data_IF_057844874734
#
_entry.id   IF_057844874734
#
_cell.length_a   1.000
_cell.length_b   1.000
_cell.length_c   1.000
_cell.angle_alpha   90.00
_cell.angle_beta   90.00
_cell.angle_gamma   90.00
#
_symmetry.space_group_name_H-M   'P 1'
#
loop_
_entity.id
_entity.type
_entity.pdbx_description
1 polymer ?
#
# COMPACT_ATOMS: atom_id res chain seq x y z
N UNK A 1 -19.97 8.16 0.07
CA UNK A 1 -18.69 8.54 0.33
C UNK A 1 -17.34 8.21 -0.96
N UNK A 2 -17.01 7.03 -0.86
CA UNK A 2 -16.77 6.23 -2.07
C UNK A 2 -17.11 6.98 -3.63
N UNK A 3 -18.33 7.06 -4.10
CA UNK A 3 -18.38 7.68 -5.36
C UNK A 3 -18.35 9.28 -5.49
N UNK A 4 -18.36 10.09 -4.27
CA UNK A 4 -18.02 11.61 -4.20
C UNK A 4 -16.34 11.54 -4.18
N UNK A 5 -16.00 11.35 -3.63
CA UNK A 5 -14.30 10.94 -3.94
C UNK A 5 -14.01 10.54 -5.36
N UNK A 6 -14.58 9.98 -5.47
CA UNK A 6 -14.00 9.15 -7.11
C UNK A 6 -14.13 10.84 -8.10
N UNK A 7 -15.67 10.97 -7.72
CA UNK A 7 -16.26 12.47 -8.63
C UNK A 7 -15.52 13.73 -8.29
N UNK A 8 -14.94 13.67 -7.50
CA UNK A 8 -14.06 14.94 -6.88
C UNK A 8 -12.74 14.76 -7.53
N UNK A 9 -12.22 13.51 -7.46
CA UNK A 9 -10.78 13.45 -8.07
C UNK A 9 -10.84 13.54 -10.04
N UNK A 10 -11.53 12.81 -9.96
CA UNK A 10 -12.02 12.76 -11.40
C UNK A 10 -11.95 14.28 -12.09
N UNK A 11 -12.98 14.99 -11.36
CA UNK A 11 -13.18 16.36 -11.92
C UNK A 11 -12.23 17.57 -11.40
N UNK A 12 -11.01 17.29 -10.57
CA UNK A 12 -9.65 17.74 -10.14
C UNK A 12 -8.79 17.50 -11.18
N UNK A 13 -8.82 16.33 -12.02
CA UNK A 13 -7.86 15.88 -13.12
C UNK A 13 -8.35 16.66 -14.36
N UNK A 14 -9.66 16.82 -14.60
CA UNK A 14 -10.60 17.19 -15.85
C UNK A 14 -10.14 18.98 -16.06
N UNK A 15 -9.92 19.97 -14.41
CA UNK A 15 -9.85 20.87 -14.17
C UNK A 15 -7.95 20.87 -14.67
N UNK A 16 -7.35 20.24 -14.15
CA UNK A 16 -6.11 20.65 -13.96
C UNK A 16 -5.38 20.16 -15.67
N UNK A 17 -6.27 19.72 -16.51
CA UNK A 17 -5.48 18.84 -17.55
C UNK A 17 -5.34 19.98 -18.59
N UNK A 18 -5.55 20.89 -18.70
CA UNK A 18 -4.88 22.16 -19.58
C UNK A 18 -3.61 22.34 -19.33
N UNK A 19 -3.50 22.92 -17.79
CA UNK A 19 -2.28 23.47 -16.98
C UNK A 19 -1.43 22.16 -17.23
N UNK A 20 -1.34 20.83 -16.77
CA UNK A 20 -0.80 19.93 -17.24
C UNK A 20 -0.15 19.40 -18.31
N UNK A 21 -0.69 19.63 -19.48
CA UNK A 21 -0.38 19.39 -20.44
C UNK A 21 0.77 20.75 -21.00
N UNK A 22 0.35 21.90 -20.45
CA UNK A 22 1.39 22.87 -20.82
C UNK A 22 2.47 22.67 -19.64
N UNK A 23 2.69 21.21 -18.77
CA UNK A 23 4.18 21.46 -18.45
C UNK A 23 3.99 21.78 -16.83
N UNK A 24 3.01 22.53 -16.22
CA UNK A 24 2.52 22.87 -15.18
C UNK A 24 1.31 21.62 -14.36
N UNK A 25 2.85 20.81 -13.95
CA UNK A 25 2.32 19.33 -13.12
C UNK A 25 1.45 19.44 -12.06
N UNK A 26 0.54 18.66 -11.93
CA UNK A 26 -0.28 18.36 -10.26
C UNK A 26 -0.09 17.43 -9.41
N UNK A 27 -0.02 17.55 -8.26
CA UNK A 27 -0.24 16.22 -7.09
C UNK A 27 -1.23 16.29 -6.47
N UNK A 28 -2.24 15.25 -6.75
CA UNK A 28 -2.80 14.17 -6.66
C UNK A 28 -2.77 13.51 -5.37
N UNK A 29 -3.64 12.98 -3.98
CA UNK A 29 -3.84 12.11 -3.11
C UNK A 29 -4.73 11.64 -2.95
N UNK A 30 -5.28 10.80 -3.22
CA UNK A 30 -6.69 10.26 -3.01
C UNK A 30 -6.74 9.56 -2.03
N UNK A 31 -6.76 9.65 -0.51
CA UNK A 31 -6.99 8.73 0.42
C UNK A 31 -8.44 8.14 0.48
N UNK A 32 -8.41 6.89 0.00
CA UNK A 32 -10.12 6.69 -0.12
C UNK A 32 -10.47 5.87 1.31
N UNK A 33 -11.57 5.85 1.72
CA UNK A 33 -11.92 5.57 3.10
C UNK A 33 -12.46 3.82 3.02
N UNK A 34 -12.62 3.44 2.03
CA UNK A 34 -12.80 2.00 1.23
C UNK A 34 -11.72 1.40 1.22
N UNK A 35 -11.60 -0.48 1.37
CA UNK A 35 -12.65 -1.03 2.04
C UNK A 35 -12.75 -0.72 3.71
N UNK A 36 -12.06 0.31 3.98
CA UNK A 36 -12.44 0.13 5.57
C UNK A 36 -14.17 -0.18 6.52
N UNK A 37 -14.12 -0.56 7.55
CA UNK A 37 -15.15 -0.66 8.11
C UNK A 37 -16.05 0.77 8.45
N UNK A 38 -17.24 0.97 8.40
CA UNK A 38 -18.07 -0.01 7.98
C UNK A 38 -17.88 -0.70 6.62
N UNK A 39 -18.09 -1.66 6.68
CA UNK A 39 -18.39 -2.40 4.98
C UNK A 39 -19.78 -2.05 4.55
N UNK A 40 -19.61 -1.21 3.49
CA UNK A 40 -20.85 -0.58 3.34
C UNK A 40 -20.72 -1.11 1.00
N UNK A 41 -20.71 -2.25 0.48
CA UNK A 41 -20.20 -1.52 -1.24
C UNK A 41 -21.92 -1.43 -1.28
N UNK A 42 -22.03 -0.25 -2.73
CA UNK A 42 -22.89 0.45 -3.21
C UNK A 42 -23.85 -1.03 -3.76
N UNK A 43 -25.07 -0.67 -4.14
CA UNK A 43 -25.58 -1.80 -4.75
C UNK A 43 -25.31 -2.13 -5.68
N UNK A 44 -24.57 -1.47 -6.84
CA UNK A 44 -24.44 -2.04 -8.19
C UNK A 44 -23.06 -2.96 -7.87
N UNK A 45 -22.20 -3.03 -6.87
CA UNK A 45 -21.36 -4.44 -6.17
C UNK A 45 -21.81 -5.31 -4.93
N UNK A 46 -22.65 -4.72 -4.61
CA UNK A 46 -23.31 -6.56 -3.58
C UNK A 46 -23.81 -7.44 -4.27
N UNK A 47 -23.21 -8.44 -3.69
CA UNK A 47 -23.00 -9.93 -4.38
C UNK A 47 -21.89 -10.29 -5.56
N UNK A 48 -21.13 -9.17 -6.07
CA UNK A 48 -20.70 -9.53 -7.35
C UNK A 48 -19.42 -9.78 -7.12
N UNK A 49 -18.84 -10.20 -6.16
CA UNK A 49 -17.43 -10.84 -5.55
C UNK A 49 -17.61 -12.60 -5.50
N UNK A 50 -19.11 -12.47 -5.62
CA UNK A 50 -19.27 -14.07 -5.14
C UNK A 50 -18.78 -14.61 -3.55
N UNK A 51 -18.00 -13.32 -3.06
CA UNK A 51 -16.98 -14.08 -1.65
C UNK A 51 -17.67 -13.50 -0.25
N UNK A 52 -17.58 -12.33 -0.22
CA UNK A 52 -18.93 -11.77 1.38
C UNK A 52 -18.95 -9.95 0.80
N UNK A 53 -19.42 -9.36 1.81
CA UNK A 53 -19.46 -7.77 1.77
C UNK A 53 -18.02 -7.11 1.47
N UNK A 54 -17.18 -7.61 2.19
CA UNK A 54 -15.63 -6.99 2.06
C UNK A 54 -15.50 -7.38 0.81
N UNK A 55 -15.29 -8.16 -0.48
CA UNK A 55 -14.40 -8.59 -1.28
C UNK A 55 -15.59 -7.70 -2.49
N UNK A 56 -16.56 -7.69 -1.58
CA UNK A 56 -17.77 -6.45 -3.25
C UNK A 56 -16.92 -5.14 -2.85
N UNK A 57 -17.07 -4.45 -1.68
CA UNK A 57 -16.85 -3.43 -1.57
C UNK A 57 -15.06 -3.36 -1.86
N UNK A 58 -14.14 -4.07 -1.80
CA UNK A 58 -12.98 -4.20 -2.77
C UNK A 58 -12.97 -3.87 -4.14
N UNK A 59 -14.14 -4.90 -4.53
CA UNK A 59 -14.16 -4.61 -6.22
C UNK A 59 -14.90 -2.81 -6.51
N UNK A 60 -15.59 -2.22 -5.74
CA UNK A 60 -16.41 -0.76 -5.56
C UNK A 60 -15.01 -0.50 -5.73
N UNK A 61 -13.77 -0.21 -4.74
CA UNK A 61 -12.74 0.62 -4.64
C UNK A 61 -11.93 0.42 -6.02
N UNK A 62 -11.77 -0.94 -6.30
CA UNK A 62 -10.73 -1.21 -7.58
C UNK A 62 -11.59 -0.02 -9.07
N UNK A 63 -13.11 -0.06 -8.95
CA UNK A 63 -13.72 0.58 -9.84
C UNK A 63 -13.45 2.28 -9.79
N UNK A 64 -13.41 2.49 -8.84
CA UNK A 64 -13.27 3.63 -8.36
C UNK A 64 -11.78 4.38 -8.68
N UNK A 65 -10.75 3.08 -8.59
CA UNK A 65 -9.23 3.52 -9.64
C UNK A 65 -9.63 3.35 -10.99
N UNK A 66 -10.57 2.77 -11.46
CA UNK A 66 -10.54 2.65 -12.94
C UNK A 66 -11.25 3.67 -13.49
N UNK A 67 -11.92 4.30 -12.79
CA UNK A 67 -12.67 5.53 -13.02
C UNK A 67 -11.79 7.05 -13.62
N UNK A 68 -10.21 6.84 -12.52
CA UNK A 68 -9.78 7.43 -12.34
C UNK A 68 -8.34 7.72 -13.30
N UNK A 69 -8.45 6.86 -13.11
CA UNK A 69 -7.55 5.92 -14.85
C UNK A 69 -8.16 6.46 -15.97
N UNK A 70 -9.32 6.39 -16.43
CA UNK A 70 -10.11 6.76 -17.51
C UNK A 70 -10.18 8.13 -18.01
N UNK A 71 -10.39 8.83 -16.65
CA UNK A 71 -9.87 10.10 -16.64
C UNK A 71 -8.74 10.90 -17.02
N UNK A 72 -7.84 10.11 -17.17
CA UNK A 72 -6.18 10.65 -17.45
C UNK A 72 -6.09 10.38 -18.92
N UNK A 73 -6.48 9.12 -19.42
CA UNK A 73 -6.89 8.71 -20.38
C UNK A 73 -7.50 9.35 -21.87
N UNK A 74 -8.99 9.76 -21.23
CA UNK A 74 -9.80 10.99 -21.79
C UNK A 74 -9.03 12.34 -22.12
N UNK A 75 -8.38 13.11 -20.94
CA UNK A 75 -7.83 14.15 -20.89
C UNK A 75 -6.03 13.52 -21.18
N UNK A 76 -5.66 12.78 -22.33
CA UNK A 76 -4.59 12.77 -22.20
C UNK A 76 -3.05 12.76 -21.53
N UNK A 77 -3.41 12.34 -20.11
CA UNK A 77 -2.36 12.60 -19.30
C UNK A 77 -1.67 11.38 -19.09
N UNK A 78 -2.10 10.32 -19.57
CA UNK A 78 -1.83 8.86 -19.24
C UNK A 78 0.29 8.50 -19.03
N UNK A 79 0.23 8.97 -20.30
CA UNK A 79 2.13 9.06 -20.70
C UNK A 79 2.77 9.91 -19.89
N UNK A 80 2.54 10.91 -18.94
CA UNK A 80 3.40 11.52 -18.55
C UNK A 80 2.32 11.98 -17.05
N UNK A 81 1.45 10.88 -16.04
CA UNK A 81 1.50 10.91 -14.92
C UNK A 81 1.93 9.36 -14.45
N UNK A 82 2.50 9.74 -13.07
CA UNK A 82 3.00 8.40 -12.13
C UNK A 82 1.82 8.27 -11.79
N UNK A 83 1.04 6.93 -11.51
CA UNK A 83 -0.21 6.63 -10.46
C UNK A 83 0.94 5.72 -9.71
N UNK A 84 0.27 5.37 -8.21
CA UNK A 84 0.77 5.00 -7.61
C UNK A 84 -0.65 4.45 -6.81
N UNK A 85 -0.83 2.99 -6.71
CA UNK A 85 -1.63 2.30 -5.66
C UNK A 85 -1.14 1.30 -4.61
N UNK A 86 -1.45 1.60 -3.80
CA UNK A 86 -1.23 1.30 -2.12
C UNK A 86 -2.36 0.97 -1.30
N UNK A 87 -1.62 0.39 -0.09
CA UNK A 87 -2.62 0.72 1.31
C UNK A 87 -1.98 1.15 1.87
N UNK A 88 -2.51 1.70 3.29
CA UNK A 88 -1.99 2.25 4.70
C UNK A 88 -1.45 1.02 5.63
N UNK A 89 -2.03 -0.26 5.36
CA UNK A 89 -1.75 -1.41 6.23
C UNK A 89 -2.44 -2.59 5.74
N UNK A 90 -2.11 -3.76 5.95
CA UNK A 90 -3.18 -5.35 5.81
C UNK A 90 -3.99 -5.06 5.96
N UNK A 91 -4.53 -6.45 5.11
CA UNK A 91 -6.11 -6.58 5.38
C UNK A 91 -6.77 -6.53 7.35
N UNK A 92 -7.54 -6.12 7.61
CA UNK A 92 -8.37 -6.15 8.60
C UNK A 92 -9.06 -7.43 8.88
N UNK A 93 -8.87 -8.30 10.05
CA UNK A 93 -9.96 -9.36 10.28
C UNK A 93 -11.37 -8.77 10.18
N UNK A 94 -11.63 -7.54 10.31
CA UNK A 94 -12.99 -6.98 10.28
C UNK A 94 -13.79 -7.59 8.48
N UNK A 95 -12.81 -8.26 7.98
CA UNK A 95 -12.98 -8.37 6.41
C UNK A 95 -13.66 -9.89 6.77
N UNK A 96 -14.06 -10.37 7.87
CA UNK A 96 -14.28 -11.71 7.82
C UNK A 96 -13.51 -12.99 6.97
N UNK A 97 -12.53 -12.86 7.52
CA UNK A 97 -11.55 -14.01 7.00
C UNK A 97 -11.68 -15.58 7.08
N UNK A 98 -13.12 -16.04 7.99
CA UNK A 98 -13.32 -17.13 8.17
C UNK A 98 -14.07 -17.35 6.71
N UNK A 99 -15.12 -16.27 6.45
CA UNK A 99 -16.08 -16.78 5.00
C UNK A 99 -15.26 -16.27 4.10
N UNK A 100 -14.08 -15.72 3.73
CA UNK A 100 -13.14 -15.77 2.98
C UNK A 100 -12.06 -16.94 2.78
N UNK A 101 -11.91 -17.26 3.55
CA UNK A 101 -11.35 -19.09 3.51
C UNK A 101 -12.26 -19.71 3.53
N UNK A 102 -12.86 -20.59 3.38
CA UNK A 102 -14.08 -21.21 3.89
C UNK A 102 -14.25 -21.23 1.69
N UNK A 103 -14.33 -20.05 1.53
CA UNK A 103 -14.10 -20.04 -0.56
C UNK A 103 -13.23 -19.75 -1.03
N UNK A 104 -12.24 -20.57 -0.26
CA UNK A 104 -10.74 -20.52 -0.82
C UNK A 104 -9.57 -18.91 -1.20
N UNK A 105 -10.38 -18.07 -0.64
CA UNK A 105 -9.63 -16.56 -0.81
C UNK A 105 -8.67 -15.97 0.38
N UNK A 106 -7.76 -15.94 0.11
CA UNK A 106 -6.47 -15.39 1.46
C UNK A 106 -6.57 -13.82 1.39
N UNK A 107 -6.70 -13.07 2.03
CA UNK A 107 -6.48 -11.68 1.63
C UNK A 107 -5.41 -10.97 2.36
N UNK A 108 -4.85 -12.20 2.97
CA UNK A 108 -3.33 -11.60 3.27
C UNK A 108 -2.24 -12.63 2.37
N UNK A 109 -2.56 -12.79 1.30
CA UNK A 109 -2.11 -13.63 0.34
C UNK A 109 -0.77 -14.91 0.58
N UNK A 110 -1.14 -15.28 1.62
CA UNK A 110 -0.18 -15.94 2.57
C UNK A 110 0.84 -16.13 3.43
N UNK A 111 0.95 -14.42 3.59
CA UNK A 111 1.47 -13.50 4.85
C UNK A 111 0.87 -13.83 6.14
N UNK A 112 1.70 -13.94 6.88
CA UNK A 112 1.27 -14.34 8.70
C UNK A 112 0.82 -12.94 9.18
N UNK A 113 -0.22 -13.05 9.73
CA UNK A 113 -1.09 -11.69 10.31
C UNK A 113 -2.26 -11.46 9.58
N UNK A 114 -1.89 -9.93 10.18
CA UNK A 114 -3.59 -8.64 9.56
C UNK A 114 -3.07 -7.67 9.91
N UNK A 115 -3.87 -6.68 9.94
CA UNK A 115 -3.87 -5.42 10.63
C UNK A 115 -3.94 -5.51 11.55
N UNK A 116 -2.80 -4.28 12.20
CA UNK A 116 -2.42 -4.23 13.48
C UNK A 116 -0.96 -5.36 13.55
N UNK A 117 -0.98 -6.44 12.96
CA UNK A 117 0.08 -6.81 13.91
C UNK A 117 1.54 -6.73 13.00
N UNK A 118 2.79 -7.18 14.11
CA UNK A 118 4.30 -6.67 13.56
C UNK A 118 4.52 -7.63 12.16
N UNK A 119 3.61 -9.04 12.15
CA UNK A 119 3.96 -9.82 11.01
C UNK A 119 3.37 -9.15 9.41
N UNK A 120 4.05 -9.97 8.45
CA UNK A 120 3.77 -9.24 7.11
C UNK A 120 2.84 -9.09 6.65
N UNK A 121 1.62 -9.93 7.15
CA UNK A 121 0.50 -9.68 6.85
C UNK A 121 0.21 -8.62 7.09
N UNK A 122 0.27 -7.28 8.38
CA UNK A 122 -0.18 -5.62 8.66
C UNK A 122 0.52 -5.50 8.14
N UNK A 123 1.70 -5.19 7.06
CA UNK A 123 2.99 -4.50 6.56
C UNK A 123 3.11 -4.66 5.56
N UNK A 124 3.21 -5.28 5.05
CA UNK A 124 3.45 -5.78 3.28
C UNK A 124 2.03 -5.86 2.30
N UNK A 125 1.46 -4.61 2.34
CA UNK A 125 0.59 -4.02 1.11
C UNK A 125 1.04 -4.22 -0.16
N UNK A 126 -0.03 -4.14 -1.15
CA UNK A 126 0.20 -3.90 -2.40
C UNK A 126 1.01 -2.27 -2.40
N UNK A 127 1.97 -2.69 -3.85
CA UNK A 127 1.98 -1.59 -4.55
C UNK A 127 2.22 -1.52 -5.60
N UNK A 128 1.87 -0.92 -6.08
CA UNK A 128 1.80 -1.16 -7.89
C UNK A 128 1.92 0.71 -8.23
N UNK A 129 3.13 0.83 -9.53
CA UNK A 129 3.23 2.27 -10.06
C UNK A 129 2.91 1.56 -11.31
N UNK A 130 2.48 2.81 -12.16
CA UNK A 130 2.18 3.02 -13.36
C UNK A 130 2.40 4.34 -13.84
N UNK A 131 4.02 4.55 -15.23
CA UNK A 131 4.23 5.43 -15.24
C UNK A 131 4.64 5.14 -17.29
N UNK A 132 4.00 4.82 -17.90
CA UNK A 132 3.88 4.76 -19.51
C UNK A 132 5.02 5.64 -19.91
N UNK A 133 6.03 4.94 -20.37
CA UNK A 133 7.41 5.74 -21.19
C UNK A 133 8.14 5.61 -20.14
N UNK A 134 8.23 4.94 -18.94
CA UNK A 134 9.05 5.60 -17.99
C UNK A 134 9.45 4.22 -17.24
N UNK A 135 7.95 3.56 -16.77
CA UNK A 135 8.35 2.51 -15.97
C UNK A 135 7.88 1.33 -16.95
N UNK A 136 8.91 0.10 -16.52
CA UNK A 136 8.43 -1.05 -18.11
C UNK A 136 7.17 -2.11 -17.46
N UNK A 137 6.27 -1.92 -18.52
CA UNK A 137 5.39 -2.71 -17.77
C UNK A 137 5.44 -4.13 -17.63
N UNK A 138 4.82 -4.77 -16.62
CA UNK A 138 4.84 -6.03 -16.24
C UNK A 138 6.28 -6.45 -15.80
N UNK A 139 7.03 -5.00 -15.18
CA UNK A 139 8.30 -5.16 -14.28
C UNK A 139 7.57 -5.48 -12.88
N UNK A 140 8.59 -6.51 -11.68
CA UNK A 140 8.79 -6.78 -10.52
C UNK A 140 9.69 -6.24 -10.10
N UNK A 141 9.56 -5.82 -8.47
CA UNK A 141 10.95 -5.38 -7.66
C UNK A 141 10.81 -5.87 -6.60
N UNK A 142 12.04 -6.42 -6.13
CA UNK A 142 12.19 -6.84 -4.90
C UNK A 142 12.53 -5.83 -3.55
N UNK A 143 12.77 -4.81 -4.39
CA UNK A 143 13.64 -3.81 -3.16
C UNK A 143 12.52 -3.54 -2.02
N UNK A 144 13.07 -3.03 -0.49
CA UNK A 144 12.23 -2.71 -0.06
C UNK A 144 12.19 -1.29 0.09
N UNK A 145 10.60 -0.84 0.13
CA UNK A 145 10.26 0.49 -0.01
C UNK A 145 9.16 0.66 1.33
N UNK A 146 9.03 2.09 1.90
CA UNK A 146 8.15 2.19 2.30
C UNK A 146 6.96 3.32 2.06
N UNK A 147 6.08 3.98 2.42
CA UNK A 147 5.07 4.98 2.17
C UNK A 147 5.91 6.51 2.75
N UNK A 148 6.60 6.44 3.38
CA UNK A 148 7.65 7.72 3.60
C UNK A 148 8.70 7.94 2.81
N UNK A 149 8.71 6.78 1.94
CA UNK A 149 9.53 6.96 0.57
C UNK A 149 9.00 7.80 -0.85
N UNK A 150 7.92 7.95 -0.55
CA UNK A 150 7.44 8.87 -1.77
C UNK A 150 7.88 10.25 -1.68
N UNK A 151 8.04 10.76 -0.80
CA UNK A 151 8.45 12.08 -0.12
C UNK A 151 9.70 12.45 -0.81
N UNK A 152 11.16 11.49 -0.83
CA UNK A 152 11.97 11.88 -1.46
C UNK A 152 12.26 11.40 -3.09
N UNK A 153 11.10 10.48 -3.37
CA UNK A 153 10.42 10.20 -4.72
C UNK A 153 10.00 11.46 -5.48
N UNK A 154 9.31 12.00 -5.11
CA UNK A 154 8.48 12.40 -5.43
C UNK A 154 9.65 14.37 -5.63
N UNK A 155 10.13 14.70 -4.59
CA UNK A 155 11.03 15.58 -4.17
C UNK A 155 12.58 15.16 -5.78
N UNK A 156 12.72 13.91 -5.88
CA UNK A 156 13.58 13.97 -7.25
C UNK A 156 12.89 13.96 -8.59
N UNK A 157 11.44 13.74 -8.50
CA UNK A 157 10.97 13.67 -9.51
C UNK A 157 10.97 15.05 -10.50
N UNK A 158 11.05 16.19 -9.33
CA UNK A 158 10.72 17.49 -9.86
C UNK A 158 12.43 18.70 -9.67
N UNK A 159 12.74 17.13 -9.66
CA UNK A 159 14.70 18.07 -9.45
C UNK A 159 15.56 18.80 -8.31
N UNK A 160 14.26 18.55 -7.38
CA UNK A 160 14.33 18.99 -5.56
C UNK A 160 15.21 17.89 -5.07
N UNK A 161 15.43 18.13 -3.46
CA UNK A 161 15.74 17.30 -2.50
C UNK A 161 15.33 17.84 -1.14
N UNK A 162 15.16 16.98 -0.40
CA UNK A 162 14.22 16.75 1.00
C UNK A 162 15.44 17.89 1.66
N UNK A 163 14.44 18.76 2.64
CA UNK A 163 15.58 19.65 3.58
C UNK A 163 16.18 18.57 4.55
N UNK A 164 17.39 18.80 4.62
CA UNK A 164 17.79 18.01 5.82
C UNK A 164 17.30 17.52 7.04
N UNK A 165 16.53 18.55 7.53
CA UNK A 165 15.59 18.28 8.86
C UNK A 165 14.52 17.87 8.14
N UNK A 166 14.37 17.21 7.36
CA UNK A 166 12.41 16.79 6.94
C UNK A 166 12.93 14.86 6.22
N UNK A 167 11.90 14.63 6.62
CA UNK A 167 12.02 13.11 5.90
C UNK A 167 13.07 12.61 6.14
N UNK A 168 13.96 12.48 7.05
CA UNK A 168 15.18 11.55 7.35
C UNK A 168 15.07 10.34 7.02
N UNK A 169 14.25 9.51 7.03
CA UNK A 169 14.08 8.08 6.86
C UNK A 169 13.37 7.96 5.41
N UNK A 170 13.37 8.65 4.64
CA UNK A 170 12.91 8.71 3.26
C UNK A 170 14.00 8.27 2.14
N UNK A 171 14.09 7.35 1.66
CA UNK A 171 14.69 7.34 0.42
C UNK A 171 14.25 7.14 -1.18
N UNK A 172 14.60 8.13 -2.00
CA UNK A 172 13.67 7.67 -3.40
C UNK A 172 13.96 6.65 -4.22
N UNK A 173 13.03 6.21 -4.44
CA UNK A 173 12.87 4.74 -5.05
C UNK A 173 12.60 4.81 -6.58
N UNK A 174 12.62 5.86 -7.09
CA UNK A 174 12.76 6.58 -8.80
C UNK A 174 13.30 5.74 -9.54
N UNK A 175 14.91 5.76 -9.01
CA UNK A 175 16.12 5.00 -9.88
C UNK A 175 15.86 3.70 -10.44
N UNK A 176 14.99 2.65 -8.77
CA UNK A 176 14.73 1.91 -9.34
C UNK A 176 13.39 1.70 -9.94
N UNK A 177 12.53 1.82 -9.42
CA UNK A 177 11.26 2.19 -10.87
C UNK A 177 11.70 2.67 -12.00
N UNK A 178 12.50 3.54 -12.11
CA UNK A 178 12.32 4.00 -14.13
C UNK A 178 13.74 2.91 -14.44
N UNK A 179 14.50 1.66 -13.53
CA UNK A 179 15.50 1.24 -14.19
C UNK A 179 16.82 1.88 -14.69
N UNK A 180 16.99 2.79 -13.93
CA UNK A 180 18.09 3.81 -13.93
C UNK A 180 19.05 2.74 -12.91
N UNK A 181 18.88 2.56 -11.87
CA UNK A 181 19.84 1.73 -10.92
C UNK A 181 19.03 -0.05 -10.46
N UNK A 182 19.67 -0.48 -10.47
CA UNK A 182 19.38 -1.50 -9.60
C UNK A 182 19.58 -2.17 -8.24
N UNK A 183 20.72 -1.05 -7.63
CA UNK A 183 21.07 -1.24 -6.58
C UNK A 183 19.67 -0.38 -5.56
N UNK A 184 19.71 -1.44 -4.66
CA UNK A 184 18.22 -0.91 -3.46
C UNK A 184 18.62 0.60 -3.33
N UNK A 185 17.66 1.33 -2.65
CA UNK A 185 17.40 2.82 -2.06
C UNK A 185 17.75 2.60 -0.92
N UNK A 186 17.18 1.30 -0.16
CA UNK A 186 17.26 0.82 1.34
C UNK A 186 17.99 -0.14 1.87
N UNK A 187 18.37 -0.52 2.58
CA UNK A 187 18.80 -2.14 2.99
C UNK A 187 17.87 -2.71 4.08
N UNK A 188 17.33 -1.59 5.13
CA UNK A 188 16.66 -2.02 5.83
C UNK A 188 15.45 -1.34 6.28
N UNK A 189 14.08 -1.81 6.96
CA UNK A 189 12.77 -1.11 7.11
C UNK A 189 13.04 -1.14 8.43
N UNK A 190 12.49 -0.35 9.99
CA UNK A 190 11.99 -0.09 10.86
C UNK A 190 10.32 0.04 10.79
N UNK A 191 9.80 -1.07 11.63
CA UNK A 191 7.94 -0.42 11.34
C UNK A 191 7.89 -0.91 13.16
N UNK A 192 6.33 -1.07 13.06
CA UNK A 192 5.67 -0.82 14.10
C UNK A 192 4.47 -1.80 14.44
N UNK A 193 3.71 -2.24 15.35
CA UNK A 193 2.75 -2.66 15.09
C UNK A 193 2.02 -1.75 16.17
N UNK A 194 0.19 -2.18 16.30
CA UNK A 194 -0.68 -1.08 16.89
C UNK A 194 -0.52 -0.69 18.28
N UNK A 195 0.42 -1.95 19.16
CA UNK A 195 1.07 -1.28 20.44
C UNK A 195 1.74 -1.31 20.16
N UNK A 196 2.74 -0.52 19.66
CA UNK A 196 4.01 -0.34 19.41
C UNK A 196 5.55 -0.79 19.69
N UNK A 197 4.94 -2.42 19.47
CA UNK A 197 6.05 -3.25 19.45
C UNK A 197 6.98 -3.26 17.81
N UNK A 198 7.96 -2.80 18.18
CA UNK A 198 8.95 -3.06 16.82
C UNK A 198 9.92 -3.83 16.23
N UNK A 199 9.58 -3.55 14.86
CA UNK A 199 10.35 -4.73 14.18
C UNK A 199 11.35 -4.18 13.26
N UNK A 200 12.68 -4.52 12.74
CA UNK A 200 13.54 -4.32 11.43
C UNK A 200 13.42 -5.67 10.70
N UNK A 201 13.14 -5.06 9.22
CA UNK A 201 13.40 -5.61 8.26
C UNK A 201 15.16 -5.77 7.67
N UNK A 202 15.74 -6.29 7.06
CA UNK A 202 16.81 -6.39 6.34
C UNK A 202 17.12 -7.78 5.50
N UNK A 203 17.48 -7.22 4.71
CA UNK A 203 16.79 -8.53 3.10
C UNK A 203 15.63 -9.12 3.68
N UNK A 204 16.03 -10.74 3.64
CA UNK A 204 15.14 -11.64 3.91
C UNK A 204 14.72 -11.86 5.54
N UNK A 205 15.89 -11.41 6.43
CA UNK A 205 15.91 -11.68 7.67
C UNK A 205 14.65 -10.56 8.09
N UNK A 206 13.76 -10.60 8.95
CA UNK A 206 12.53 -9.98 10.16
C UNK A 206 12.95 -10.06 11.36
N UNK A 207 13.64 -9.45 12.40
CA UNK A 207 13.54 -9.20 13.94
C UNK A 207 12.66 -8.64 13.91
N UNK A 208 11.24 -9.50 15.20
CA UNK A 208 10.69 -8.86 15.71
C UNK A 208 10.61 -8.58 17.57
N UNK A 209 10.85 -7.23 17.88
CA UNK A 209 11.26 -7.20 19.28
C UNK A 209 10.02 -7.19 20.34
N UNK A 210 9.34 -8.25 20.16
CA UNK A 210 8.26 -8.83 20.77
C UNK A 210 8.24 -10.53 20.83
N UNK A 211 7.54 -10.99 21.62
CA UNK A 211 7.03 -12.52 22.12
C UNK A 211 5.87 -13.09 21.39
N UNK A 212 5.07 -12.21 20.31
CA UNK A 212 3.49 -12.65 20.02
C UNK A 212 3.28 -11.24 18.65
N UNK A 213 2.20 -10.69 18.54
CA UNK A 213 2.22 -10.18 17.42
C UNK A 213 1.84 -8.92 17.21
N UNK A 214 1.99 -7.99 18.41
CA UNK A 214 2.12 -7.34 18.62
C UNK A 214 0.55 -6.46 18.31
N UNK A 215 -0.32 -6.98 18.02
CA UNK A 215 -1.67 -6.65 17.31
C UNK A 215 -2.76 -7.99 17.27
N UNK A 216 -3.57 -7.58 16.81
CA UNK A 216 -5.17 -8.70 17.01
C UNK A 216 -4.74 -9.86 16.52
N UNK A 217 -3.99 -10.46 16.19
CA UNK A 217 -3.07 -11.50 15.77
C UNK A 217 -3.15 -13.18 17.00
N UNK A 218 -2.82 -14.01 16.72
CA UNK A 218 -2.65 -15.11 17.69
C UNK A 218 -1.20 -15.16 17.70
N UNK A 219 -0.29 -15.29 18.84
CA UNK A 219 -0.57 -14.84 19.93
C UNK A 219 -0.52 -13.40 20.27
N UNK A 220 -1.64 -13.33 20.69
CA UNK A 220 -2.15 -11.88 21.32
C UNK A 220 -1.05 -11.37 22.30
N UNK A 221 -0.82 -10.00 22.76
CA UNK A 221 -0.18 -9.42 23.21
C UNK A 221 -0.59 -9.88 24.63
N UNK A 222 0.22 -10.15 25.86
CA UNK A 222 -0.10 -10.81 27.32
C UNK A 222 -0.52 -12.22 27.14
N UNK A 223 -0.90 -12.79 26.30
CA UNK A 223 -1.18 -14.30 26.29
C UNK A 223 -0.01 -15.28 25.59
N UNK A 224 1.19 -14.79 25.77
CA UNK A 224 2.00 -15.58 25.59
C UNK A 224 2.67 -16.54 26.78
N UNK A 225 3.71 -17.61 26.92
CA UNK A 225 3.95 -17.92 27.94
C UNK A 225 5.01 -17.15 28.94
N UNK A 226 5.25 -17.27 30.08
CA UNK A 226 5.54 -16.27 30.94
C UNK A 226 7.30 -16.54 30.45
N UNK A 227 8.08 -17.77 29.92
CA UNK A 227 9.41 -18.32 29.40
C UNK A 227 9.02 -18.28 28.07
N UNK A 228 8.45 -17.28 27.21
CA UNK A 228 8.22 -16.95 25.54
C UNK A 228 9.51 -16.19 25.62
N UNK A 229 10.39 -16.76 24.21
CA UNK A 229 11.42 -15.75 23.99
C UNK A 229 10.88 -14.17 24.05
N UNK A 230 11.55 -13.69 24.09
CA UNK A 230 10.96 -12.21 24.14
C UNK A 230 11.03 -11.42 22.66
N UNK A 231 11.58 -11.94 21.71
CA UNK A 231 12.00 -11.84 19.88
C UNK A 231 11.62 -12.92 19.24
N UNK A 232 11.44 -12.82 18.14
CA UNK A 232 10.95 -13.28 17.07
C UNK A 232 12.17 -13.00 15.58
N UNK A 233 12.54 -14.40 15.04
CA UNK A 233 13.85 -13.67 14.35
C UNK A 233 12.97 -14.61 13.07
N UNK A 234 12.34 -14.15 12.11
CA UNK A 234 12.18 -14.73 10.76
C UNK A 234 12.81 -14.72 9.43
N UNK A 235 13.43 -15.68 8.84
CA UNK A 235 13.59 -15.93 7.69
C UNK A 235 12.15 -15.72 6.42
N UNK A 236 12.41 -14.38 5.80
CA UNK A 236 11.28 -14.52 4.92
C UNK A 236 11.36 -15.27 3.19
N UNK A 237 12.79 -15.93 3.06
CA UNK A 237 13.09 -16.54 1.70
C UNK A 237 12.41 -17.94 1.94
N UNK A 238 12.60 -18.50 3.37
CA UNK A 238 12.23 -19.81 3.70
C UNK A 238 11.07 -20.36 3.51
#
# INVERSE_FOLDING_TARGET
MLPTLTEKAVGFIQKQAADAREGRPFFLYVPLASPHTPVLPLEPWQGRSGLNAYADFVMATDAAVGAILAALDEHQLTENTLVIFTSDNGCSPLADFETLRAKQHDSSAGFRGAKADIYEGGHRVPFVARWPGKVKAGATSEQLVFLGDLYATCAEMVGERPPRDAAEDSFSFLPAMTGRSSAASRQSIVHHSSNGSFAIREGSWKLCLCPDSGGWSDPKPGRVPANAPQVQLFDLAA
#
